data_IF_483861206500
#
_entry.id   IF_483861206500
#
_cell.length_a   1.000
_cell.length_b   1.000
_cell.length_c   1.000
_cell.angle_alpha   90.00
_cell.angle_beta   90.00
_cell.angle_gamma   90.00
#
_symmetry.space_group_name_H-M   'P 1'
#
loop_
_entity.id
_entity.type
_entity.pdbx_description
1 polymer ?
#
# COMPACT_ATOMS: atom_id res chain seq x y z
N UNK A 1 -23.51 -9.68 -5.84
CA UNK A 1 -24.52 -8.63 -5.55
C UNK A 1 -25.46 -9.09 -4.68
N UNK A 2 -25.80 -8.71 -3.08
CA UNK A 2 -26.35 -9.13 -2.36
C UNK A 2 -26.67 -7.92 -1.12
N UNK A 3 -26.27 -7.13 -0.91
CA UNK A 3 -25.60 -6.00 -0.17
C UNK A 3 -27.57 -5.44 0.16
N UNK A 4 -27.69 -4.87 -1.53
CA UNK A 4 -28.53 -3.91 -1.19
C UNK A 4 -30.20 -4.51 -1.02
N UNK A 5 -30.31 -5.94 -0.99
CA UNK A 5 -31.75 -6.36 -0.91
C UNK A 5 -31.43 -6.96 0.58
N UNK A 6 -30.09 -6.82 1.37
CA UNK A 6 -29.86 -7.05 2.67
C UNK A 6 -30.12 -5.39 3.26
N UNK A 7 -30.19 -4.66 2.44
CA UNK A 7 -30.43 -3.01 3.06
C UNK A 7 -31.23 -2.93 3.65
N UNK A 8 -32.55 -3.17 2.33
CA UNK A 8 -33.95 -3.04 2.00
C UNK A 8 -34.59 -3.80 3.16
N UNK A 9 -34.39 -5.10 3.62
CA UNK A 9 -34.91 -6.00 4.41
C UNK A 9 -34.89 -5.01 6.03
N UNK A 10 -33.46 -4.98 5.86
CA UNK A 10 -33.14 -4.17 7.66
C UNK A 10 -34.07 -2.83 7.69
N UNK A 11 -34.41 -2.23 6.33
CA UNK A 11 -35.01 -0.70 6.37
C UNK A 11 -36.15 -1.24 6.88
N UNK A 12 -37.50 -2.33 6.17
CA UNK A 12 -38.80 -2.66 6.61
C UNK A 12 -39.10 -2.63 7.71
N UNK A 13 -38.83 -3.17 8.60
CA UNK A 13 -39.38 -3.65 9.72
C UNK A 13 -39.47 -2.32 10.85
N UNK A 14 -38.66 -1.63 11.24
CA UNK A 14 -38.10 0.01 11.80
C UNK A 14 -39.13 0.77 11.67
N UNK A 15 -39.85 0.71 9.96
CA UNK A 15 -40.59 2.00 9.99
C UNK A 15 -42.29 1.73 10.43
N UNK A 16 -42.67 0.64 11.07
CA UNK A 16 -43.97 0.92 12.01
C UNK A 16 -44.28 1.09 12.67
N UNK A 17 -43.81 2.68 13.02
CA UNK A 17 -44.07 3.81 14.01
C UNK A 17 -44.58 5.09 13.83
N UNK A 18 -45.37 5.21 13.38
CA UNK A 18 -46.40 5.90 13.20
C UNK A 18 -45.74 7.69 12.98
N UNK A 19 -45.30 8.27 12.11
CA UNK A 19 -45.30 9.99 11.92
C UNK A 19 -45.70 10.37 10.36
N UNK A 20 -47.42 11.11 10.49
CA UNK A 20 -47.85 12.26 9.84
C UNK A 20 -46.79 13.58 10.01
N UNK A 21 -46.49 13.49 9.03
CA UNK A 21 -45.64 15.21 8.91
C UNK A 21 -44.29 15.14 9.12
N UNK A 22 -43.42 15.33 8.75
CA UNK A 22 -42.19 15.91 8.62
C UNK A 22 -40.87 15.05 8.10
N UNK A 23 -40.15 15.70 7.12
CA UNK A 23 -39.19 15.38 6.24
C UNK A 23 -38.22 14.26 7.09
N UNK A 24 -38.20 13.35 6.31
CA UNK A 24 -37.21 12.13 7.47
C UNK A 24 -35.62 12.71 7.84
N UNK A 25 -35.35 13.71 8.71
CA UNK A 25 -33.65 13.77 9.21
C UNK A 25 -33.03 12.61 8.85
N UNK A 26 -32.37 12.69 7.93
CA UNK A 26 -31.23 11.09 7.91
C UNK A 26 -30.74 11.08 9.34
N UNK A 27 -30.11 9.93 9.85
CA UNK A 27 -29.55 9.68 11.31
C UNK A 27 -28.57 9.66 10.98
N UNK A 28 -27.62 10.86 11.51
CA UNK A 28 -26.36 11.40 10.66
C UNK A 28 -25.39 10.65 11.73
N UNK A 29 -26.04 10.24 12.93
CA UNK A 29 -25.24 9.30 14.11
C UNK A 29 -25.03 7.49 13.47
N UNK A 30 -26.37 7.09 12.90
CA UNK A 30 -26.25 5.80 12.02
C UNK A 30 -25.41 5.94 10.59
N UNK A 31 -25.17 7.07 9.92
CA UNK A 31 -24.27 7.34 8.91
C UNK A 31 -22.98 7.59 9.63
N UNK A 32 -22.74 8.23 10.52
CA UNK A 32 -21.26 8.52 11.12
C UNK A 32 -20.70 6.91 11.36
N UNK A 33 -21.38 6.17 12.36
CA UNK A 33 -21.19 4.72 12.27
C UNK A 33 -20.66 3.86 11.63
N UNK A 34 -21.55 4.12 10.10
CA UNK A 34 -21.70 3.17 8.69
C UNK A 34 -19.92 3.52 8.33
N UNK A 35 -19.68 5.20 8.09
CA UNK A 35 -18.19 5.66 7.23
C UNK A 35 -17.32 5.09 8.01
N UNK A 36 -17.42 5.17 9.66
CA UNK A 36 -16.25 5.04 10.46
C UNK A 36 -15.89 3.63 10.58
N UNK A 37 -17.14 2.50 10.63
CA UNK A 37 -16.84 1.27 9.94
C UNK A 37 -15.62 0.50 9.05
N UNK A 38 -16.40 1.26 7.85
CA UNK A 38 -15.70 1.40 6.63
C UNK A 38 -14.40 1.64 6.17
N UNK A 39 -14.32 3.43 7.21
CA UNK A 39 -12.86 3.64 6.91
C UNK A 39 -11.88 2.94 7.85
N UNK A 40 -12.03 2.16 9.03
CA UNK A 40 -11.54 1.60 9.84
C UNK A 40 -10.98 0.15 9.03
N UNK A 41 -11.92 -0.32 7.76
CA UNK A 41 -11.54 -1.29 7.83
C UNK A 41 -11.06 -1.21 6.37
N UNK A 42 -10.62 0.15 5.26
CA UNK A 42 -9.66 0.16 4.84
C UNK A 42 -8.44 0.48 5.48
N UNK A 43 -8.00 1.34 6.14
CA UNK A 43 -7.33 1.70 7.30
C UNK A 43 -6.84 0.45 7.29
N UNK A 44 -7.53 -0.61 8.22
CA UNK A 44 -6.83 -1.99 8.53
C UNK A 44 -6.34 -2.98 7.52
N UNK A 45 -6.65 -2.66 6.61
CA UNK A 45 -6.12 -3.13 4.93
C UNK A 45 -4.52 -2.42 4.73
N UNK A 46 -4.81 -0.69 5.12
CA UNK A 46 -3.63 -0.27 4.65
C UNK A 46 -2.57 -0.60 5.54
N UNK A 47 -3.01 -1.00 7.15
CA UNK A 47 -2.07 -1.04 7.81
C UNK A 47 -1.43 -2.54 7.62
N UNK A 48 -2.34 -3.52 6.79
CA UNK A 48 -1.53 -4.59 6.43
C UNK A 48 -0.43 -4.58 5.52
N UNK A 49 -0.34 -4.02 4.41
CA UNK A 49 0.20 -3.51 3.27
C UNK A 49 1.50 -2.86 3.56
N UNK A 50 1.38 -2.10 4.93
CA UNK A 50 2.42 -1.43 5.72
C UNK A 50 3.41 -2.32 6.25
N UNK A 51 3.02 -3.28 6.85
CA UNK A 51 3.29 -4.32 7.67
C UNK A 51 3.85 -5.01 6.82
N UNK A 52 3.32 -5.58 5.92
CA UNK A 52 4.36 -6.79 4.73
C UNK A 52 5.07 -6.26 4.10
N UNK A 53 5.24 -4.64 3.62
CA UNK A 53 6.05 -3.49 2.96
C UNK A 53 7.58 -3.89 3.38
N UNK A 54 6.85 -3.45 5.08
CA UNK A 54 8.03 -3.27 6.52
C UNK A 54 8.99 -4.50 6.45
N UNK A 55 8.16 -5.68 6.89
CA UNK A 55 8.93 -6.40 6.80
C UNK A 55 10.06 -7.17 5.77
N UNK A 56 9.10 -6.81 4.51
CA UNK A 56 10.35 -6.87 3.36
C UNK A 56 11.58 -6.25 3.75
N UNK A 57 11.60 -4.77 3.81
CA UNK A 57 12.01 -3.65 3.65
C UNK A 57 13.66 -4.55 4.89
N UNK A 58 12.90 -4.63 6.18
CA UNK A 58 13.91 -5.55 7.21
C UNK A 58 14.75 -6.77 6.73
N UNK A 59 14.02 -7.73 5.51
CA UNK A 59 14.29 -8.09 5.62
C UNK A 59 15.36 -8.13 4.54
N UNK A 60 15.62 -7.28 3.48
CA UNK A 60 16.32 -6.83 2.85
C UNK A 60 17.50 -6.02 3.75
N UNK A 61 17.45 -5.11 4.30
CA UNK A 61 18.21 -4.80 4.81
C UNK A 61 19.12 -5.88 5.98
N UNK A 62 18.32 -6.95 6.23
CA UNK A 62 19.10 -7.78 7.11
C UNK A 62 20.15 -8.68 6.07
N UNK A 63 19.62 -8.86 4.65
CA UNK A 63 20.30 -9.61 3.85
C UNK A 63 21.36 -8.81 3.16
N UNK A 64 21.61 -7.23 2.99
CA UNK A 64 22.58 -6.36 2.76
C UNK A 64 23.45 -6.28 4.06
N UNK A 65 23.35 -6.22 4.86
CA UNK A 65 23.77 -6.01 6.08
C UNK A 65 24.70 -7.20 6.10
N UNK A 66 24.21 -8.34 5.95
CA UNK A 66 24.99 -9.58 6.21
C UNK A 66 25.90 -9.98 5.20
N UNK A 67 25.74 -9.86 3.80
CA UNK A 67 26.17 -9.77 2.65
C UNK A 67 28.03 -8.75 2.81
N UNK A 68 27.51 -6.95 3.74
CA UNK A 68 28.42 -5.84 3.56
C UNK A 68 29.21 -6.62 4.60
N UNK A 69 28.92 -7.59 5.73
CA UNK A 69 29.33 -7.62 6.64
C UNK A 69 30.74 -8.80 6.53
N UNK A 70 29.84 -10.20 5.89
CA UNK A 70 30.46 -11.05 5.49
C UNK A 70 31.47 -11.19 4.30
N UNK A 71 31.47 -9.95 3.22
CA UNK A 71 32.22 -9.95 1.92
C UNK A 71 32.50 -8.32 2.01
N UNK A 72 32.66 -8.56 3.47
CA UNK A 72 33.71 -6.58 3.70
C UNK A 72 34.97 -6.77 3.23
N UNK A 73 35.81 -7.09 2.27
CA UNK A 73 37.16 -7.18 1.69
C UNK A 73 36.81 -7.08 0.42
N UNK A 74 35.58 -7.69 -0.52
CA UNK A 74 35.02 -7.54 -1.45
C UNK A 74 34.66 -6.21 -1.62
N UNK A 75 35.06 -5.34 -2.82
CA UNK A 75 34.72 -3.99 -3.08
C UNK A 75 33.56 -4.12 -3.87
N UNK A 76 32.96 -4.82 -4.47
CA UNK A 76 31.95 -4.77 -5.43
C UNK A 76 30.75 -5.28 -4.73
N UNK A 77 30.75 -6.13 -3.83
CA UNK A 77 29.59 -6.83 -2.84
C UNK A 77 29.27 -5.48 -2.03
N UNK A 78 30.39 -5.04 -1.31
CA UNK A 78 30.24 -4.14 -0.43
C UNK A 78 29.47 -2.88 -1.21
N UNK A 79 29.55 -2.24 -2.45
CA UNK A 79 29.26 -1.05 -2.88
C UNK A 79 27.95 -1.75 -3.28
N UNK A 80 27.21 -2.86 -4.20
CA UNK A 80 26.18 -3.09 -4.14
C UNK A 80 25.28 -3.33 -3.07
N UNK A 81 25.67 -3.89 -2.20
CA UNK A 81 24.57 -3.72 -0.77
C UNK A 81 24.38 -2.71 -0.41
N UNK A 82 25.85 -1.54 0.02
CA UNK A 82 25.24 -0.19 0.56
C UNK A 82 24.32 0.69 -0.89
N UNK A 83 24.27 0.32 -1.77
CA UNK A 83 23.59 0.82 -2.91
C UNK A 83 22.11 0.22 -2.78
N UNK A 84 21.99 -0.94 -2.47
CA UNK A 84 20.25 -1.46 -1.77
C UNK A 84 20.06 -1.13 -0.69
N UNK A 85 21.22 -0.80 0.08
CA UNK A 85 20.49 -0.08 1.39
C UNK A 85 19.91 1.31 0.74
N UNK A 86 20.41 1.98 0.76
CA UNK A 86 20.76 3.74 0.19
C UNK A 86 19.09 3.52 -0.47
N UNK A 87 19.04 2.48 -1.88
CA UNK A 87 17.68 2.57 -2.43
C UNK A 87 16.30 2.24 -1.55
N UNK A 88 16.52 2.02 -0.42
CA UNK A 88 15.03 1.32 0.22
C UNK A 88 14.79 2.70 1.37
N UNK A 89 16.19 3.00 1.66
CA UNK A 89 15.73 4.36 2.67
C UNK A 89 14.56 5.51 2.25
N UNK A 90 14.26 6.04 0.89
CA UNK A 90 13.40 6.78 0.64
C UNK A 90 12.24 6.29 0.88
N UNK A 91 12.17 5.26 0.55
CA UNK A 91 11.15 4.34 0.53
C UNK A 91 10.31 4.06 2.30
N UNK A 92 11.54 3.75 3.11
CA UNK A 92 11.13 3.76 4.63
C UNK A 92 10.65 4.34 5.54
N UNK A 93 11.71 6.37 4.54
CA UNK A 93 10.83 7.04 5.18
C UNK A 93 10.11 7.83 4.96
N UNK A 94 9.28 8.07 3.26
CA UNK A 94 7.99 7.81 3.11
C UNK A 94 6.80 6.75 3.69
N UNK A 95 6.95 5.89 4.17
CA UNK A 95 6.34 4.65 5.01
C UNK A 95 6.06 5.09 6.14
N UNK A 96 7.51 5.54 6.98
CA UNK A 96 7.28 5.64 8.15
C UNK A 96 6.50 7.12 8.22
N UNK A 97 6.79 8.35 7.64
CA UNK A 97 6.35 9.57 7.29
C UNK A 97 4.37 9.38 7.54
N UNK A 98 4.01 8.38 6.95
CA UNK A 98 3.07 8.60 6.42
C UNK A 98 1.97 7.57 7.55
N UNK A 99 2.56 6.36 7.99
CA UNK A 99 2.39 5.58 9.33
C UNK A 99 2.22 6.34 10.33
N UNK A 100 3.44 7.34 10.54
CA UNK A 100 3.01 8.28 11.85
C UNK A 100 2.32 8.98 11.90
N UNK A 101 1.78 9.46 10.31
CA UNK A 101 0.03 10.54 10.45
C UNK A 101 -0.81 9.55 10.86
N UNK A 102 -1.36 8.13 10.14
CA UNK A 102 -1.95 7.73 10.56
C UNK A 102 -2.03 7.18 11.94
N UNK A 103 -1.20 6.24 12.72
CA UNK A 103 -0.79 6.42 13.58
C UNK A 103 -1.14 7.15 14.62
N UNK A 104 -0.49 8.63 14.73
CA UNK A 104 -0.97 9.54 15.74
C UNK A 104 -2.23 10.01 16.03
N UNK A 105 -3.05 9.40 14.69
CA UNK A 105 -4.38 9.94 14.73
C UNK A 105 -4.43 11.42 14.54
N UNK A 106 -3.64 12.10 13.80
CA UNK A 106 -3.98 13.76 13.26
C UNK A 106 -5.26 13.40 12.04
N UNK A 107 -6.01 12.27 11.84
CA UNK A 107 -6.91 11.88 11.19
C UNK A 107 -8.42 12.66 12.22
N UNK A 108 -8.06 12.72 13.71
CA UNK A 108 -8.80 13.11 14.40
C UNK A 108 -8.50 14.86 14.37
N UNK A 109 -9.39 15.52 13.53
CA UNK A 109 -9.84 16.87 13.91
C UNK A 109 -10.79 17.18 15.00
N UNK A 110 -9.75 17.70 15.73
CA UNK A 110 -10.40 17.94 17.27
C UNK A 110 -11.79 18.85 17.19
N UNK A 111 -12.26 18.89 16.38
CA UNK A 111 -13.66 19.44 16.09
C UNK A 111 -14.14 18.61 14.82
N UNK A 112 -15.39 18.98 15.04
CA UNK A 112 -16.56 18.58 14.33
C UNK A 112 -16.44 18.76 12.67
N UNK A 113 -15.70 18.36 12.21
CA UNK A 113 -15.67 18.55 10.71
C UNK A 113 -16.12 18.16 9.67
N UNK A 114 -17.18 18.44 8.93
CA UNK A 114 -18.36 17.95 8.22
C UNK A 114 -17.41 16.30 7.26
N UNK A 115 -18.25 15.29 7.53
CA UNK A 115 -18.31 14.12 7.18
C UNK A 115 -17.51 13.95 5.64
N UNK A 116 -17.74 15.13 4.71
CA UNK A 116 -16.87 15.26 3.67
C UNK A 116 -15.61 15.94 2.87
N UNK A 117 -15.69 16.42 4.22
CA UNK A 117 -13.90 16.70 4.41
C UNK A 117 -13.05 15.97 4.99
N UNK A 118 -13.60 15.02 6.39
CA UNK A 118 -12.93 13.79 6.45
C UNK A 118 -12.75 12.36 5.30
N UNK A 119 -13.85 12.41 4.23
CA UNK A 119 -13.53 11.66 3.15
C UNK A 119 -12.39 11.90 2.05
N UNK A 120 -12.55 13.39 2.11
CA UNK A 120 -11.53 14.05 1.20
C UNK A 120 -10.25 13.77 1.30
N UNK A 121 -10.10 14.19 3.06
CA UNK A 121 -8.47 13.52 2.99
C UNK A 121 -7.96 12.56 3.39
N UNK A 122 -9.01 11.34 3.40
CA UNK A 122 -8.43 9.96 3.32
C UNK A 122 -8.20 9.76 1.72
N UNK A 123 -9.13 10.17 0.97
CA UNK A 123 -8.89 9.71 -0.21
C UNK A 123 -7.31 10.48 -0.69
N UNK A 124 -7.15 11.57 -0.33
CA UNK A 124 -6.01 12.33 -0.65
C UNK A 124 -5.10 11.71 0.05
N UNK A 125 -4.60 11.43 0.80
CA UNK A 125 -3.80 10.61 1.86
C UNK A 125 -3.76 9.30 0.76
N UNK A 126 -4.87 8.16 0.50
CA UNK A 126 -4.62 7.15 -0.06
C UNK A 126 -4.27 7.43 -1.91
N UNK A 127 -4.74 8.28 -2.60
CA UNK A 127 -4.15 8.81 -4.11
C UNK A 127 -2.59 9.31 -4.08
N UNK A 128 -2.14 9.84 -2.95
CA UNK A 128 -0.97 10.84 -2.86
C UNK A 128 -0.12 9.94 -2.79
N UNK A 129 -0.39 8.29 -2.07
CA UNK A 129 0.11 7.32 -1.35
C UNK A 129 0.51 6.15 -2.69
N UNK A 130 -0.76 6.29 -3.40
CA UNK A 130 -0.78 4.97 -4.76
C UNK A 130 0.21 5.79 -5.73
N UNK A 131 0.12 7.22 -6.34
CA UNK A 131 1.06 7.77 -7.12
C UNK A 131 2.32 7.54 -6.35
N UNK A 132 2.78 8.37 -5.54
CA UNK A 132 3.92 7.69 -5.33
C UNK A 132 4.62 6.79 -5.37
N UNK A 133 3.66 5.73 -4.85
CA UNK A 133 4.23 4.15 -4.90
C UNK A 133 4.68 3.36 -6.46
N UNK A 134 3.51 3.94 -7.17
CA UNK A 134 3.46 3.81 -8.64
C UNK A 134 5.07 3.93 -9.12
N UNK A 135 4.76 5.32 -8.82
CA UNK A 135 6.37 5.80 -9.20
C UNK A 135 7.67 5.42 -9.52
N UNK A 136 7.48 5.14 -7.71
CA UNK A 136 8.60 4.63 -6.94
C UNK A 136 8.96 3.06 -7.13
N UNK A 137 7.60 1.62 -7.46
CA UNK A 137 7.80 1.04 -7.95
C UNK A 137 8.57 0.67 -9.06
N UNK A 138 8.36 1.90 -9.85
CA UNK A 138 8.67 1.55 -11.63
C UNK A 138 10.58 1.93 -11.45
N UNK A 139 11.09 2.46 -10.61
CA UNK A 139 12.27 2.92 -10.27
C UNK A 139 13.11 1.79 -9.73
N UNK A 140 12.56 1.52 -8.67
CA UNK A 140 12.58 0.56 -7.23
C UNK A 140 12.93 -0.86 -7.56
N UNK A 141 11.84 -1.06 -8.62
CA UNK A 141 11.82 -2.87 -8.94
C UNK A 141 12.95 -2.97 -10.25
N UNK A 142 13.66 -2.38 -11.14
CA UNK A 142 14.58 -2.76 -12.07
C UNK A 142 15.69 -2.85 -11.61
N UNK A 143 16.24 -1.73 -10.22
CA UNK A 143 16.84 -1.71 -9.88
C UNK A 143 17.61 -2.24 -8.77
N UNK A 144 17.07 -2.85 -7.92
CA UNK A 144 16.31 -3.83 -6.94
C UNK A 144 16.39 -5.18 -7.27
N UNK A 145 15.88 -5.28 -8.71
CA UNK A 145 16.15 -6.38 -9.16
C UNK A 145 18.04 -7.09 -9.88
N UNK A 146 18.48 -5.45 -10.55
CA UNK A 146 19.74 -5.33 -10.83
C UNK A 146 20.78 -6.14 -9.87
N UNK A 147 20.47 -5.13 -8.79
CA UNK A 147 21.36 -5.34 -7.58
C UNK A 147 21.22 -7.23 -7.05
N UNK A 148 19.86 -7.31 -7.31
CA UNK A 148 19.91 -8.71 -6.67
C UNK A 148 20.33 -9.85 -7.42
N UNK A 149 20.30 -9.90 -8.70
CA UNK A 149 20.95 -10.45 -9.55
C UNK A 149 22.03 -10.61 -9.77
N UNK A 150 22.99 -9.17 -9.60
CA UNK A 150 24.51 -9.12 -9.40
C UNK A 150 25.27 -10.06 -8.16
N UNK A 151 24.36 -9.89 -6.88
CA UNK A 151 24.87 -10.02 -5.87
C UNK A 151 24.64 -11.68 -5.69
N UNK A 152 23.36 -11.90 -6.35
CA UNK A 152 23.49 -13.59 -6.31
C UNK A 152 24.62 -14.13 -7.16
N UNK A 153 24.86 -13.92 -8.29
CA UNK A 153 25.88 -14.25 -9.57
C UNK A 153 27.50 -14.34 -8.70
N UNK A 154 27.67 -12.84 -8.23
CA UNK A 154 28.50 -12.61 -7.68
C UNK A 154 28.81 -13.92 -6.63
N UNK A 155 27.73 -14.09 -5.65
CA UNK A 155 27.97 -15.09 -4.32
C UNK A 155 27.88 -16.46 -4.30
N UNK A 156 26.96 -16.65 -5.36
CA UNK A 156 26.91 -18.25 -5.73
C UNK A 156 27.28 -18.85 -6.99
N UNK A 157 27.71 -17.98 -8.13
CA UNK A 157 28.21 -18.60 -9.64
C UNK A 157 29.70 -18.05 -9.14
N UNK A 158 30.62 -19.19 -9.28
CA UNK A 158 32.17 -19.07 -9.83
C UNK A 158 32.08 -17.97 -11.29
N UNK A 159 32.65 -17.11 -10.98
CA UNK A 159 33.27 -15.93 -12.69
C UNK A 159 32.17 -14.91 -12.74
N UNK A 160 30.62 -14.92 -11.95
CA UNK A 160 30.10 -14.29 -11.52
C UNK A 160 29.38 -13.82 -13.19
N UNK A 161 28.35 -12.60 -12.85
CA UNK A 161 28.30 -12.33 -14.08
C UNK A 161 28.60 -11.98 -15.68
N UNK A 162 29.95 -11.83 -15.68
CA UNK A 162 30.99 -11.51 -16.77
C UNK A 162 31.35 -13.27 -17.10
N UNK A 163 31.30 -14.13 -16.62
CA UNK A 163 31.35 -15.55 -17.04
C UNK A 163 30.16 -15.80 -17.42
N UNK A 164 28.91 -15.82 -16.88
CA UNK A 164 27.29 -16.23 -17.62
C UNK A 164 26.67 -14.70 -17.67
N UNK A 165 26.88 -14.05 -19.02
CA UNK A 165 25.83 -13.03 -18.95
C UNK A 165 24.47 -13.18 -19.41
N UNK A 166 24.58 -14.34 -20.44
CA UNK A 166 23.05 -14.65 -20.60
C UNK A 166 21.85 -15.24 -19.55
N UNK A 167 23.31 -16.16 -18.20
CA UNK A 167 22.40 -16.21 -17.30
C UNK A 167 21.64 -15.25 -16.35
N UNK A 168 22.64 -14.24 -16.25
CA UNK A 168 22.11 -13.18 -15.58
C UNK A 168 21.00 -12.28 -16.30
N UNK A 169 20.97 -12.24 -17.62
CA UNK A 169 20.11 -11.74 -18.06
C UNK A 169 18.22 -12.45 -17.75
N UNK A 170 18.62 -13.48 -18.40
CA UNK A 170 17.47 -14.44 -17.74
C UNK A 170 16.92 -14.30 -16.71
N UNK A 171 17.76 -14.38 -15.86
CA UNK A 171 17.28 -14.82 -14.05
C UNK A 171 16.61 -12.91 -14.11
N UNK A 172 17.30 -11.86 -14.59
CA UNK A 172 16.61 -10.53 -14.70
C UNK A 172 15.35 -10.40 -15.19
N UNK A 173 15.14 -10.76 -16.30
CA UNK A 173 13.98 -10.80 -16.67
C UNK A 173 13.08 -11.55 -16.26
N UNK A 174 13.14 -12.82 -15.63
CA UNK A 174 12.22 -13.29 -14.84
C UNK A 174 12.12 -12.87 -13.66
N UNK A 175 12.75 -12.46 -12.82
CA UNK A 175 12.52 -11.85 -11.75
C UNK A 175 11.70 -10.64 -11.79
N UNK A 176 12.03 -9.91 -12.91
CA UNK A 176 11.03 -8.36 -13.38
C UNK A 176 9.78 -8.76 -13.39
N UNK A 177 9.15 -9.60 -14.88
CA UNK A 177 8.34 -10.34 -14.99
C UNK A 177 7.24 -11.14 -13.93
N UNK A 178 8.01 -11.62 -12.60
CA UNK A 178 7.53 -12.30 -11.63
C UNK A 178 7.18 -10.20 -10.59
N UNK A 179 8.16 -9.93 -10.10
CA UNK A 179 7.95 -8.85 -9.64
C UNK A 179 6.61 -7.91 -10.18
N UNK A 180 7.00 -7.87 -11.54
CA UNK A 180 5.59 -6.91 -12.02
C UNK A 180 4.08 -7.68 -12.18
N UNK A 181 4.09 -8.76 -12.41
CA UNK A 181 3.14 -9.52 -12.07
C UNK A 181 2.47 -9.66 -10.69
N UNK A 182 3.43 -9.72 -9.80
CA UNK A 182 2.74 -9.33 -8.21
C UNK A 182 2.36 -8.02 -7.73
N UNK A 183 3.26 -7.01 -8.68
CA UNK A 183 2.95 -5.73 -8.19
C UNK A 183 1.54 -5.41 -9.00
N UNK A 184 1.08 -5.94 -9.96
CA UNK A 184 -0.22 -5.91 -10.55
C UNK A 184 -1.41 -6.29 -9.70
N UNK A 185 -0.92 -7.57 -9.27
CA UNK A 185 -2.55 -8.18 -8.79
C UNK A 185 -2.51 -7.27 -7.77
N UNK A 186 -1.33 -7.21 -6.37
CA UNK A 186 -1.42 -6.33 -5.55
C UNK A 186 -2.31 -5.14 -5.60
N UNK A 187 -1.78 -3.97 -6.72
CA UNK A 187 -2.27 -3.06 -7.11
C UNK A 187 -3.62 -3.21 -7.20
N UNK A 188 -4.56 -3.85 -8.01
CA UNK A 188 -5.62 -4.21 -8.25
C UNK A 188 -6.56 -4.42 -7.14
N UNK A 189 -6.46 -5.21 -6.09
CA UNK A 189 -6.84 -5.82 -4.95
C UNK A 189 -6.57 -4.84 -3.64
N UNK A 190 -5.49 -3.99 -3.41
CA UNK A 190 -4.96 -3.62 -2.10
C UNK A 190 -5.20 -1.36 -2.33
N UNK A 191 -5.72 -1.48 -3.93
CA UNK A 191 -5.73 0.40 -4.18
C UNK A 191 -7.08 0.25 -5.09
N UNK A 192 -6.87 -0.64 -6.51
CA UNK A 192 -7.91 0.30 -7.17
C UNK A 192 -9.37 -0.03 -6.52
N UNK A 193 -9.83 -1.38 -6.22
CA UNK A 193 -10.87 -1.73 -5.96
C UNK A 193 -11.76 -0.79 -4.31
N UNK A 194 -10.37 -0.35 -3.66
CA UNK A 194 -11.03 0.66 -2.57
C UNK A 194 -11.05 1.80 -3.12
N UNK A 195 -10.63 2.55 -3.82
CA UNK A 195 -11.04 3.71 -4.58
C UNK A 195 -11.57 3.55 -5.39
N UNK A 196 -12.29 2.75 -6.30
CA UNK A 196 -13.63 3.11 -7.09
C UNK A 196 -14.75 2.66 -6.05
N UNK A 197 -14.72 2.02 -4.43
CA UNK A 197 -16.00 2.18 -4.02
C UNK A 197 -15.89 3.29 -3.08
N UNK A 198 -14.82 4.10 -3.28
CA UNK A 198 -14.65 5.56 -2.27
C UNK A 198 -15.55 6.33 -3.21
N UNK A 199 -15.00 6.53 -4.58
CA UNK A 199 -15.55 7.02 -5.46
C UNK A 199 -16.91 7.12 -6.09
N UNK A 200 -17.48 5.56 -6.01
CA UNK A 200 -18.74 5.46 -6.23
C UNK A 200 -19.62 6.03 -4.62
N UNK A 201 -19.11 6.08 -3.82
CA UNK A 201 -20.12 6.58 -2.34
C UNK A 201 -19.90 7.77 -2.42
N UNK A 202 -18.45 8.53 -2.84
CA UNK A 202 -18.78 10.01 -3.37
C UNK A 202 -19.79 10.65 -4.29
N UNK A 203 -20.06 9.90 -5.44
CA UNK A 203 -21.04 10.44 -6.42
C UNK A 203 -22.41 9.92 -6.04
N UNK A 204 -22.81 9.41 -5.05
CA UNK A 204 -23.95 8.91 -4.19
C UNK A 204 -24.53 10.04 -3.15
N UNK A 205 -23.42 10.43 -2.83
CA UNK A 205 -23.69 11.38 -2.24
C UNK A 205 -23.87 12.91 -2.89
N UNK A 206 -23.12 13.39 -4.27
CA UNK A 206 -23.54 13.90 -5.17
C UNK A 206 -25.13 14.44 -6.15
N UNK A 207 -25.23 13.44 -6.06
CA UNK A 207 -26.70 13.38 -6.55
C UNK A 207 -27.94 13.45 -5.29
#
# INVERSE_FOLDING_TARGET
MSTLEQFKKHWEPSNKVSVADGQPSLDEASLRSLVTTRVRTHTKASFRYFWASFTLQLLVYAMCSHLLIRYWPQPEIRLMSLLGILLYLPFTSMLMSKFKRVATGRLAGKEPAPIRTYLSEQYELLNSFFTFKKRYEWGLIPVSAAIGVFLTFKVYVPGGVQAFPVGAILTYAVTLLSCYGAIRAENQKSFVGPLQHLQALLREYQA
#
